data_IF_254063332201
#
_entry.id   IF_254063332201
#
_cell.length_a   1.000
_cell.length_b   1.000
_cell.length_c   1.000
_cell.angle_alpha   90.00
_cell.angle_beta   90.00
_cell.angle_gamma   90.00
#
_symmetry.space_group_name_H-M   'P 1'
#
loop_
_entity.id
_entity.type
_entity.pdbx_description
1 polymer ?
#
# COMPACT_ATOMS: atom_id res chain seq x y z
N UNK A 1 -4.71 -0.84 -9.81
CA UNK A 1 -6.04 -0.97 -9.80
C UNK A 1 -6.25 0.33 -8.44
N UNK A 2 -7.59 1.08 -8.30
CA UNK A 2 -7.30 1.93 -7.56
C UNK A 2 -8.03 1.37 -6.79
N UNK A 3 -8.35 1.42 -5.38
CA UNK A 3 -8.74 0.84 -3.90
C UNK A 3 -9.79 2.38 -3.30
N UNK A 4 -10.75 2.00 -2.68
CA UNK A 4 -11.60 2.73 -2.13
C UNK A 4 -10.87 3.40 -1.06
N UNK A 5 -10.19 2.94 -0.17
CA UNK A 5 -9.55 3.10 0.66
C UNK A 5 -7.86 2.06 0.96
N UNK A 6 -6.71 3.25 1.46
CA UNK A 6 -5.84 2.23 1.98
C UNK A 6 -5.46 1.33 2.96
N UNK A 7 -5.95 0.58 3.44
CA UNK A 7 -6.10 -0.07 4.96
C UNK A 7 -5.02 -0.95 5.36
N UNK A 8 -4.54 -0.64 6.91
CA UNK A 8 -3.54 -1.41 7.55
C UNK A 8 -3.76 -2.99 6.86
N UNK A 9 -2.92 -3.90 6.77
CA UNK A 9 -3.20 -5.20 6.52
C UNK A 9 -2.87 -5.59 4.80
N UNK A 10 -3.29 -4.41 4.08
CA UNK A 10 -2.99 -4.36 2.77
C UNK A 10 -1.79 -4.89 2.12
N UNK A 11 -1.56 -5.84 0.82
CA UNK A 11 -0.31 -6.19 0.01
C UNK A 11 -0.77 -5.48 -1.31
N UNK A 12 0.76 -4.83 -1.29
CA UNK A 12 0.92 -3.73 -2.52
C UNK A 12 2.12 -4.24 -3.42
N UNK A 13 2.48 -4.91 -4.39
CA UNK A 13 3.20 -5.14 -4.79
C UNK A 13 4.33 -3.75 -5.55
N UNK A 14 5.42 -3.77 -5.88
CA UNK A 14 6.12 -2.95 -6.18
C UNK A 14 6.23 -3.06 -8.00
N UNK A 15 5.97 -2.45 -8.29
CA UNK A 15 6.20 -2.61 -10.42
C UNK A 15 7.56 -2.96 -11.07
N UNK A 16 8.68 -2.18 -9.99
CA UNK A 16 9.72 -2.03 -10.54
C UNK A 16 10.76 -3.40 -10.07
N UNK A 17 10.57 -3.92 -8.66
CA UNK A 17 11.30 -5.15 -8.16
C UNK A 17 10.17 -6.45 -7.78
N UNK A 18 9.26 -6.08 -8.13
CA UNK A 18 7.86 -7.52 -7.91
C UNK A 18 7.75 -8.07 -6.95
N UNK A 19 8.41 -7.00 -5.79
CA UNK A 19 8.63 -7.12 -4.34
C UNK A 19 7.02 -6.85 -3.51
N UNK A 20 6.97 -7.89 -2.94
CA UNK A 20 5.61 -7.58 -2.04
C UNK A 20 5.27 -6.73 -0.55
N UNK A 21 5.12 -5.81 -0.52
CA UNK A 21 5.15 -5.01 0.60
C UNK A 21 3.72 -4.81 1.61
N UNK A 22 3.27 -5.13 3.22
CA UNK A 22 2.43 -4.96 3.40
C UNK A 22 2.07 -3.22 3.80
N UNK A 23 1.12 -2.90 4.00
CA UNK A 23 0.49 -1.50 4.88
C UNK A 23 0.76 -1.83 6.20
N UNK A 24 1.87 -1.15 6.70
CA UNK A 24 1.78 -1.06 8.17
C UNK A 24 0.82 0.11 8.69
N UNK A 25 1.00 0.82 8.24
CA UNK A 25 0.79 2.10 9.04
C UNK A 25 0.05 3.29 8.04
N UNK A 26 -1.03 3.77 8.32
CA UNK A 26 -1.46 5.13 7.13
C UNK A 26 -1.38 6.19 8.00
N UNK A 27 -0.74 7.59 7.88
CA UNK A 27 -1.18 8.73 8.14
C UNK A 27 -1.83 9.23 7.56
N UNK A 28 -2.71 10.43 8.42
CA UNK A 28 -3.56 11.19 7.23
C UNK A 28 -2.75 12.39 8.29
N UNK A 29 -2.34 13.12 6.58
CA UNK A 29 -2.25 14.65 6.95
C UNK A 29 -2.48 15.51 5.99
N UNK A 30 -2.69 16.90 6.64
CA UNK A 30 -4.06 18.01 6.03
C UNK A 30 -4.04 17.81 4.72
N UNK A 31 -3.19 17.90 4.01
CA UNK A 31 -3.30 18.05 2.79
C UNK A 31 -2.87 16.35 1.72
N UNK A 32 -2.30 14.95 2.79
CA UNK A 32 -2.06 14.27 2.13
C UNK A 32 -2.14 12.79 2.86
N UNK A 33 -2.08 11.68 1.95
CA UNK A 33 -2.22 10.25 2.89
C UNK A 33 -0.90 9.64 3.12
N UNK A 34 -0.38 9.08 3.80
CA UNK A 34 1.34 8.82 3.44
C UNK A 34 0.86 7.18 3.90
N UNK A 35 1.12 5.88 3.40
CA UNK A 35 1.09 4.94 3.89
C UNK A 35 2.45 4.03 4.02
N UNK A 36 2.94 3.54 4.83
CA UNK A 36 4.18 3.03 5.68
C UNK A 36 3.92 1.08 5.21
N UNK A 37 4.90 1.22 4.36
CA UNK A 37 4.96 -0.34 4.10
C UNK A 37 6.57 -0.78 4.02
N UNK A 38 6.21 -2.49 4.95
CA UNK A 38 7.24 -3.06 4.96
C UNK A 38 6.87 -4.21 4.11
N UNK A 39 8.47 -4.78 3.03
CA UNK A 39 8.34 -5.78 2.78
C UNK A 39 7.71 -6.94 3.73
N UNK A 40 6.99 -7.58 2.37
CA UNK A 40 6.41 -8.93 3.40
C UNK A 40 6.91 -10.14 3.11
N UNK A 41 8.32 -10.03 2.99
CA UNK A 41 9.42 -11.40 2.93
C UNK A 41 10.00 -11.32 4.18
N UNK A 42 10.69 -12.50 4.23
CA UNK A 42 10.98 -13.20 5.61
C UNK A 42 11.74 -12.37 6.90
N UNK A 43 12.68 -11.12 6.23
CA UNK A 43 13.12 -9.84 6.36
C UNK A 43 12.20 -8.93 7.31
N UNK A 44 11.42 -8.92 7.32
CA UNK A 44 10.09 -8.25 7.87
C UNK A 44 10.12 -7.74 9.18
N UNK A 45 10.90 -8.08 10.13
CA UNK A 45 11.01 -7.50 11.24
C UNK A 45 12.15 -6.49 11.69
N UNK A 46 13.16 -6.88 10.62
CA UNK A 46 14.73 -6.00 10.50
C UNK A 46 15.10 -5.08 9.21
N UNK A 47 14.13 -5.17 8.37
CA UNK A 47 13.88 -4.53 7.09
C UNK A 47 13.15 -3.30 7.21
N UNK A 48 13.77 -2.32 6.23
CA UNK A 48 13.64 -1.15 6.43
C UNK A 48 12.20 -0.57 5.82
N UNK A 49 11.29 0.04 6.47
CA UNK A 49 10.28 0.76 5.68
C UNK A 49 10.14 1.73 5.04
N UNK A 50 8.99 1.41 3.99
CA UNK A 50 9.03 2.46 2.89
C UNK A 50 7.90 3.57 3.43
N UNK A 51 7.97 4.35 3.02
CA UNK A 51 7.11 5.81 3.10
C UNK A 51 6.51 6.06 1.35
N UNK A 52 5.36 5.91 1.48
CA UNK A 52 4.77 5.99 -0.01
C UNK A 52 3.68 7.14 0.13
N UNK A 53 3.74 8.56 -0.56
CA UNK A 53 2.30 8.97 -0.73
C UNK A 53 1.66 8.59 -1.49
N UNK A 54 -0.05 8.45 -1.11
CA UNK A 54 -0.78 7.87 -1.58
C UNK A 54 -1.17 8.95 -2.52
N UNK A 55 -1.69 8.55 -3.83
CA UNK A 55 -2.45 8.98 -4.57
C UNK A 55 -3.62 9.47 -4.98
N UNK A 56 -4.70 10.36 -4.43
CA UNK A 56 -6.23 10.48 -4.97
C UNK A 56 -6.44 10.79 -6.03
N UNK A 57 -7.24 9.48 -6.94
CA UNK A 57 -7.52 9.98 -7.69
C UNK A 57 -9.25 9.50 -8.21
N UNK A 58 -10.18 9.99 -9.80
CA UNK A 58 -11.31 10.39 -9.62
C UNK A 58 -12.20 8.77 -9.55
N UNK A 59 -11.00 7.64 -9.67
CA UNK A 59 -11.32 6.04 -9.74
C UNK A 59 -10.60 5.34 -8.01
N UNK A 60 -10.18 6.04 -7.06
CA UNK A 60 -9.74 6.07 -5.67
C UNK A 60 -8.61 6.10 -5.58
N UNK A 61 -8.42 5.69 -4.27
CA UNK A 61 -6.80 5.72 -3.89
C UNK A 61 -5.55 4.84 -4.70
N UNK A 62 -4.50 5.10 -4.62
CA UNK A 62 -3.68 4.48 -5.52
C UNK A 62 -2.10 4.33 -4.85
N UNK A 63 -1.62 3.43 -4.98
CA UNK A 63 -0.18 3.83 -4.50
C UNK A 63 0.83 3.92 -5.84
N UNK A 64 2.06 4.99 -5.84
CA UNK A 64 2.52 5.41 -7.16
C UNK A 64 3.56 4.20 -7.15
N UNK A 65 3.82 3.68 -8.21
CA UNK A 65 4.59 2.48 -8.30
C UNK A 65 4.22 1.31 -8.04
N UNK A 66 2.72 0.99 -7.53
CA UNK A 66 2.60 -0.24 -6.53
C UNK A 66 1.42 -0.66 -7.09
N UNK A 67 1.43 -2.28 -7.64
CA UNK A 67 -0.12 -2.40 -7.89
C UNK A 67 -0.51 -3.30 -6.73
N UNK A 68 -1.49 -3.14 -6.20
CA UNK A 68 -2.57 -3.74 -5.28
C UNK A 68 -3.07 -5.10 -5.59
N UNK A 69 -2.17 -6.49 -4.84
CA UNK A 69 -2.57 -7.89 -4.52
C UNK A 69 -3.35 -8.42 -4.11
N UNK A 70 -4.56 -8.11 -3.88
CA UNK A 70 -5.14 -8.39 -2.77
C UNK A 70 -6.68 -8.01 -3.96
N UNK A 71 -6.97 -8.76 -4.15
CA UNK A 71 -8.64 -8.37 -4.97
C UNK A 71 -9.41 -8.51 -3.74
N UNK A 72 -10.63 -7.79 -3.60
CA UNK A 72 -11.59 -7.33 -2.86
C UNK A 72 -12.44 -8.37 -2.82
N UNK A 73 -12.16 -9.51 -2.93
CA UNK A 73 -12.89 -10.87 -2.77
C UNK A 73 -13.50 -11.10 -0.86
N UNK A 74 -14.83 -10.16 -0.95
CA UNK A 74 -15.60 -10.44 0.09
C UNK A 74 -17.07 -9.44 -0.48
N UNK A 75 -17.76 -9.96 -1.40
CA UNK A 75 -19.29 -9.62 -1.66
C UNK A 75 -20.23 -10.19 -0.22
N UNK A 76 -20.27 -9.56 0.64
CA UNK A 76 -21.34 -9.94 2.03
C UNK A 76 -22.72 -9.02 1.68
#
# INVERSE_FOLDING_TARGET
>A
MAVKAIQLGQVWREETSGQSFLVTKVYNEVFSQLAILRPADGSAPTAETRRVKVSKTPQGLLLPGYVFTQDSNQEF
#
